data_IF_755768020767
#
_entry.id   IF_755768020767
#
_cell.length_a   1.000
_cell.length_b   1.000
_cell.length_c   1.000
_cell.angle_alpha   90.00
_cell.angle_beta   90.00
_cell.angle_gamma   90.00
#
_symmetry.space_group_name_H-M   'P 1'
#
loop_
_entity.id
_entity.type
_entity.pdbx_description
1 polymer ?
#
# COMPACT_ATOMS: atom_id res chain seq x y z
N UNK A 1 -65.29 -13.13 -29.96
CA UNK A 1 -64.58 -11.99 -30.80
C UNK A 1 -63.38 -12.87 -29.31
N UNK A 2 -61.97 -13.08 -30.29
CA UNK A 2 -60.66 -13.10 -29.17
C UNK A 2 -60.12 -11.59 -29.24
N UNK A 3 -59.65 -11.46 -28.57
CA UNK A 3 -58.58 -10.17 -28.48
C UNK A 3 -57.29 -10.18 -27.78
N UNK A 4 -56.35 -10.78 -28.79
CA UNK A 4 -55.28 -10.96 -27.95
C UNK A 4 -54.36 -10.46 -27.05
N UNK A 5 -54.22 -10.33 -25.88
CA UNK A 5 -53.01 -9.48 -25.26
C UNK A 5 -51.62 -10.03 -26.00
N UNK A 6 -50.34 -9.26 -26.64
CA UNK A 6 -49.48 -9.43 -27.07
C UNK A 6 -48.35 -8.34 -25.88
N UNK A 7 -48.05 -9.50 -25.12
CA UNK A 7 -46.73 -8.77 -23.83
C UNK A 7 -45.71 -8.88 -24.87
N UNK A 8 -45.40 -7.90 -24.72
CA UNK A 8 -43.76 -7.51 -25.57
C UNK A 8 -42.68 -7.69 -24.40
N UNK A 9 -42.04 -8.94 -24.31
CA UNK A 9 -40.49 -9.09 -23.15
C UNK A 9 -39.73 -8.15 -23.40
N UNK A 10 -39.38 -7.08 -23.17
CA UNK A 10 -38.08 -6.53 -23.33
C UNK A 10 -36.93 -7.02 -22.85
N UNK A 11 -36.24 -7.63 -23.31
CA UNK A 11 -35.00 -8.38 -22.95
C UNK A 11 -34.29 -6.98 -22.33
N UNK A 12 -33.79 -6.86 -21.05
CA UNK A 12 -32.97 -5.45 -20.35
C UNK A 12 -31.70 -6.11 -20.78
N UNK A 13 -30.97 -5.63 -21.46
CA UNK A 13 -29.20 -5.79 -20.85
C UNK A 13 -28.78 -5.34 -20.27
N UNK A 14 -28.90 -6.17 -19.51
CA UNK A 14 -28.06 -5.92 -18.24
C UNK A 14 -26.22 -5.38 -18.00
N UNK A 15 -25.39 -4.45 -18.59
CA UNK A 15 -24.31 -4.09 -18.67
C UNK A 15 -23.67 -4.18 -18.07
N UNK A 16 -23.21 -5.93 -17.06
CA UNK A 16 -22.54 -5.98 -16.18
C UNK A 16 -20.98 -5.02 -16.00
N UNK A 17 -21.20 -3.39 -15.50
CA UNK A 17 -20.09 -2.55 -15.22
C UNK A 17 -18.99 -3.54 -14.30
N UNK A 18 -18.02 -3.91 -15.64
CA UNK A 18 -16.78 -4.39 -14.90
C UNK A 18 -16.29 -3.55 -14.31
N UNK A 19 -16.47 -3.09 -12.88
CA UNK A 19 -15.58 -2.47 -11.79
C UNK A 19 -13.95 -3.16 -12.49
N UNK A 20 -13.33 -2.77 -13.13
CA UNK A 20 -11.78 -2.72 -13.67
C UNK A 20 -11.74 -2.07 -11.64
N UNK A 21 -11.41 -2.44 -10.47
CA UNK A 21 -10.66 -2.22 -9.55
C UNK A 21 -9.18 -2.17 -9.53
N UNK A 22 -8.94 -1.49 -10.57
CA UNK A 22 -7.15 -1.01 -10.32
C UNK A 22 -6.92 -0.90 -9.07
N UNK A 23 -6.58 -2.42 -8.62
CA UNK A 23 -5.75 -2.53 -7.49
C UNK A 23 -5.04 -1.61 -7.33
N UNK A 24 -4.57 -0.76 -7.84
CA UNK A 24 -3.44 0.70 -6.60
C UNK A 24 -3.28 1.22 -5.69
N UNK A 25 -2.17 0.46 -4.75
CA UNK A 25 -2.41 0.63 -3.59
C UNK A 25 -1.29 1.62 -3.65
N UNK A 26 -1.11 2.54 -2.30
CA UNK A 26 -0.63 3.58 -2.17
C UNK A 26 -0.59 4.27 -0.68
N UNK A 27 0.26 4.45 0.21
CA UNK A 27 0.05 5.85 0.97
C UNK A 27 0.06 6.91 0.95
N UNK A 28 -0.76 7.59 1.04
CA UNK A 28 -0.75 9.54 0.34
C UNK A 28 -0.17 10.01 1.47
N UNK A 29 -0.40 9.66 3.08
CA UNK A 29 -0.02 10.89 3.77
C UNK A 29 0.48 9.72 4.72
N UNK A 30 1.69 10.32 5.55
CA UNK A 30 2.56 10.74 5.04
C UNK A 30 3.13 10.50 3.51
N UNK A 31 3.37 11.16 2.64
CA UNK A 31 3.70 10.46 1.10
C UNK A 31 5.16 10.31 0.93
N UNK A 32 5.51 8.84 0.03
CA UNK A 32 6.60 8.41 -0.10
C UNK A 32 7.54 9.39 -0.85
N UNK A 33 8.57 9.30 -0.47
CA UNK A 33 9.43 9.89 -2.33
C UNK A 33 9.43 8.50 -2.66
N UNK A 34 9.51 8.41 -4.41
CA UNK A 34 9.22 7.59 -5.23
C UNK A 34 10.70 7.83 -5.76
N UNK A 35 11.32 6.18 -6.47
CA UNK A 35 12.24 5.99 -6.96
C UNK A 35 12.11 6.71 -8.52
N UNK A 36 10.80 6.52 -9.06
CA UNK A 36 10.88 6.69 -10.47
C UNK A 36 9.92 7.87 -10.83
N UNK A 37 9.60 8.54 -11.57
CA UNK A 37 8.87 9.57 -12.16
C UNK A 37 7.37 8.77 -11.96
N UNK A 38 6.53 9.68 -10.99
CA UNK A 38 4.68 9.35 -11.17
C UNK A 38 3.73 10.34 -11.20
N UNK A 39 4.24 11.02 -12.26
CA UNK A 39 3.53 12.27 -12.37
C UNK A 39 2.19 12.05 -13.57
N UNK A 40 1.99 10.76 -14.14
CA UNK A 40 1.22 9.95 -15.60
C UNK A 40 0.09 9.02 -14.71
N UNK A 41 -0.83 8.86 -15.28
CA UNK A 41 -1.40 7.67 -14.80
C UNK A 41 -0.83 6.17 -15.26
N UNK A 42 0.24 6.62 -16.46
CA UNK A 42 1.25 5.11 -16.71
C UNK A 42 2.32 4.98 -16.04
N UNK A 43 2.84 6.04 -15.36
CA UNK A 43 3.89 5.79 -14.30
C UNK A 43 3.24 5.56 -13.10
N UNK A 44 2.36 6.06 -12.70
CA UNK A 44 1.86 5.79 -11.28
C UNK A 44 1.11 4.29 -11.14
N UNK A 45 0.64 4.05 -12.50
CA UNK A 45 -0.28 2.28 -12.64
C UNK A 45 1.20 1.22 -11.85
N UNK A 46 2.52 1.86 -12.56
CA UNK A 46 3.67 0.94 -12.58
C UNK A 46 4.09 0.74 -11.11
N UNK A 47 4.10 1.90 -10.33
CA UNK A 47 4.42 2.30 -8.60
C UNK A 47 3.21 1.66 -7.92
N UNK A 48 2.25 1.78 -8.30
CA UNK A 48 1.30 1.29 -6.98
C UNK A 48 0.40 -0.28 -7.38
N UNK A 49 1.00 -0.95 -8.31
CA UNK A 49 0.44 -2.60 -8.97
C UNK A 49 1.19 -3.08 -7.47
N UNK A 50 0.87 -4.18 -7.53
CA UNK A 50 1.78 -6.07 -6.44
C UNK A 50 2.63 -5.56 -7.08
N UNK A 51 3.91 -5.36 -5.75
CA UNK A 51 5.37 -5.65 -6.00
C UNK A 51 5.82 -7.00 -6.18
N UNK A 52 4.65 -8.23 -5.95
CA UNK A 52 4.75 -9.49 -6.72
C UNK A 52 3.13 -10.01 -6.01
N UNK A 53 3.08 -11.21 -7.18
CA UNK A 53 1.83 -12.04 -7.23
C UNK A 53 2.92 -13.54 -6.53
N UNK A 54 2.14 -14.06 -5.77
CA UNK A 54 3.47 -15.13 -4.74
C UNK A 54 2.90 -16.63 -5.53
N UNK A 55 1.61 -16.03 -5.83
CA UNK A 55 1.48 -17.50 -6.80
C UNK A 55 1.91 -17.98 -7.71
N UNK A 56 2.93 -16.56 -8.41
CA UNK A 56 4.16 -16.65 -9.21
C UNK A 56 5.18 -17.04 -9.10
N UNK A 57 5.52 -17.02 -7.86
CA UNK A 57 6.96 -17.35 -6.94
C UNK A 57 6.40 -18.58 -6.44
N UNK A 58 5.82 -19.41 -6.31
CA UNK A 58 5.47 -20.87 -6.34
C UNK A 58 5.00 -21.05 -4.55
N UNK A 59 4.21 -19.62 -4.22
CA UNK A 59 3.64 -20.07 -2.83
C UNK A 59 2.14 -20.55 -2.91
N UNK A 60 1.71 -21.68 -2.31
CA UNK A 60 0.57 -22.32 -2.31
C UNK A 60 -0.69 -21.26 -1.32
N UNK A 61 -1.05 -20.28 -2.31
CA UNK A 61 -2.12 -19.24 -1.52
C UNK A 61 -3.01 -19.93 -1.15
N UNK A 62 -3.49 -19.26 -0.40
CA UNK A 62 -5.37 -19.60 0.58
C UNK A 62 -5.84 -18.56 0.77
N UNK A 63 -7.24 -18.82 1.67
CA UNK A 63 -7.79 -17.92 1.83
C UNK A 63 -7.12 -17.04 3.24
N UNK A 64 -6.77 -17.83 4.52
CA UNK A 64 -6.36 -17.62 5.72
C UNK A 64 -4.89 -17.61 5.48
N UNK A 65 -4.22 -16.36 4.62
CA UNK A 65 -2.88 -16.16 4.85
C UNK A 65 -2.09 -16.38 6.19
N UNK A 66 -3.20 -15.40 7.24
CA UNK A 66 -2.74 -15.68 8.73
C UNK A 66 -2.09 -16.99 9.20
N UNK A 67 -2.93 -18.35 8.82
CA UNK A 67 -2.94 -19.44 9.66
C UNK A 67 -2.24 -19.85 8.81
N UNK A 68 -1.33 -19.64 7.12
CA UNK A 68 0.19 -19.81 6.74
C UNK A 68 1.15 -19.29 7.34
N UNK A 69 1.12 -18.03 7.77
CA UNK A 69 2.09 -17.58 8.51
C UNK A 69 2.39 -17.91 9.80
N UNK A 70 1.56 -18.66 10.70
CA UNK A 70 1.91 -19.41 11.65
C UNK A 70 2.55 -21.05 11.12
N UNK A 71 1.62 -21.69 10.06
CA UNK A 71 2.04 -23.32 9.71
C UNK A 71 3.57 -22.98 9.45
N UNK A 72 3.69 -21.96 8.61
CA UNK A 72 5.41 -21.65 8.37
C UNK A 72 6.52 -20.84 9.04
N UNK A 73 5.74 -20.50 10.23
CA UNK A 73 6.76 -20.68 11.35
C UNK A 73 7.34 -18.81 11.06
N UNK A 74 6.31 -17.95 10.54
CA UNK A 74 6.63 -16.45 10.25
C UNK A 74 6.36 -15.63 11.48
N UNK A 75 6.57 -14.67 12.40
CA UNK A 75 6.12 -14.39 13.61
C UNK A 75 5.34 -12.71 12.80
N UNK A 76 5.13 -12.38 11.90
CA UNK A 76 4.65 -10.94 11.62
C UNK A 76 3.81 -11.14 10.22
N UNK A 77 3.69 -10.48 9.41
CA UNK A 77 3.67 -9.67 8.19
C UNK A 77 5.14 -9.55 8.07
N UNK A 78 5.43 -8.20 8.29
CA UNK A 78 6.80 -8.06 8.49
C UNK A 78 8.00 -9.29 8.14
N UNK A 79 7.86 -9.94 9.27
CA UNK A 79 8.86 -11.05 9.01
C UNK A 79 8.66 -12.07 7.62
N UNK A 80 7.18 -11.95 7.80
CA UNK A 80 7.24 -12.90 6.06
C UNK A 80 8.15 -11.94 4.94
N UNK A 81 7.32 -10.91 5.18
CA UNK A 81 7.70 -9.82 4.05
C UNK A 81 9.41 -9.91 3.95
N UNK A 82 10.14 -10.12 4.71
CA UNK A 82 11.74 -9.65 4.68
C UNK A 82 12.24 -11.13 4.91
N UNK A 83 11.66 -12.12 4.79
CA UNK A 83 12.02 -13.56 5.51
C UNK A 83 11.91 -14.46 4.11
N UNK A 84 10.86 -14.69 3.56
CA UNK A 84 10.11 -15.23 2.17
C UNK A 84 10.61 -15.12 1.34
N UNK A 85 10.85 -16.30 0.47
CA UNK A 85 11.80 -16.44 -1.17
C UNK A 85 10.99 -15.96 -1.75
N UNK A 86 10.74 -14.70 -2.30
CA UNK A 86 9.88 -14.08 -3.68
C UNK A 86 11.07 -13.19 -4.31
N UNK A 87 10.14 -12.61 -5.42
CA UNK A 87 10.86 -11.62 -6.24
C UNK A 87 9.48 -10.52 -6.14
N UNK A 88 10.53 -9.09 -5.99
CA UNK A 88 9.60 -7.74 -6.00
C UNK A 88 9.59 -7.36 -7.53
N UNK A 89 8.71 -6.57 -8.51
CA UNK A 89 8.94 -5.92 -9.46
C UNK A 89 10.23 -5.49 -9.85
N UNK A 90 10.90 -5.84 -11.32
CA UNK A 90 12.07 -5.59 -11.67
C UNK A 90 12.83 -4.25 -11.77
N UNK A 91 13.87 -4.13 -10.84
CA UNK A 91 13.83 -2.54 -10.24
C UNK A 91 13.83 -1.86 -8.88
N UNK A 92 12.42 -2.41 -8.12
CA UNK A 92 12.19 -2.16 -6.64
C UNK A 92 12.72 -2.84 -5.66
N UNK A 93 12.92 -2.28 -5.03
CA UNK A 93 13.53 -2.79 -3.31
C UNK A 93 12.91 -3.51 -2.53
N UNK A 94 13.43 -4.35 -2.05
CA UNK A 94 13.00 -6.03 -1.61
C UNK A 94 12.22 -5.20 -0.01
N UNK A 95 12.85 -4.14 0.34
CA UNK A 95 12.23 -3.70 1.64
C UNK A 95 10.84 -2.53 1.48
N UNK A 96 11.39 -1.85 0.58
CA UNK A 96 10.88 -0.61 0.09
C UNK A 96 9.91 -0.53 -0.80
N UNK A 97 9.97 -1.53 -1.67
CA UNK A 97 9.60 -1.66 -3.34
C UNK A 97 10.06 -0.46 -4.06
N UNK A 98 8.96 0.54 -4.54
CA UNK A 98 9.35 1.78 -5.20
C UNK A 98 9.42 2.81 -4.88
N UNK A 99 9.75 2.88 -3.52
CA UNK A 99 9.64 3.97 -2.48
C UNK A 99 11.37 4.20 -1.79
N UNK A 100 11.84 5.53 -1.85
CA UNK A 100 13.44 5.83 -1.21
C UNK A 100 13.63 5.76 -0.03
N UNK A 101 14.14 5.05 1.02
CA UNK A 101 14.09 5.30 2.56
C UNK A 101 14.89 6.62 3.00
N UNK A 102 15.83 6.83 1.59
CA UNK A 102 16.87 8.02 2.06
C UNK A 102 15.99 9.26 1.12
N UNK A 103 15.05 9.09 0.99
CA UNK A 103 14.03 10.02 0.49
C UNK A 103 14.03 11.15 0.87
N UNK A 104 13.20 12.36 0.42
CA UNK A 104 12.52 13.69 1.36
C UNK A 104 11.72 12.98 2.67
N UNK A 105 12.32 13.69 3.63
CA UNK A 105 11.67 13.30 5.17
C UNK A 105 10.26 14.14 5.22
N UNK A 106 9.14 13.16 5.48
CA UNK A 106 7.72 14.15 5.51
C UNK A 106 7.58 14.40 6.89
N UNK A 107 7.47 15.56 7.46
CA UNK A 107 6.97 15.73 8.94
C UNK A 107 5.63 15.07 9.35
N UNK A 108 5.43 14.24 10.17
CA UNK A 108 4.84 13.86 11.12
C UNK A 108 3.52 14.61 10.94
N UNK A 109 2.49 14.10 10.76
CA UNK A 109 1.32 14.62 10.94
C UNK A 109 0.85 15.10 12.05
N UNK A 110 0.56 16.41 12.18
CA UNK A 110 0.17 17.05 13.79
C UNK A 110 -0.60 16.68 14.73
N UNK A 111 -2.04 16.21 13.47
CA UNK A 111 -3.16 15.26 14.31
C UNK A 111 -3.03 14.18 14.25
N UNK A 112 -2.16 13.09 13.70
CA UNK A 112 -1.65 11.53 13.70
C UNK A 112 -2.75 10.78 12.04
N UNK A 113 -2.73 11.85 11.27
CA UNK A 113 -3.58 11.42 10.29
C UNK A 113 -2.41 10.31 9.41
N UNK A 114 -2.99 9.42 8.65
CA UNK A 114 -2.72 8.59 7.88
C UNK A 114 -3.71 8.14 6.25
N UNK A 115 -3.16 8.16 5.18
CA UNK A 115 -4.27 8.13 4.35
C UNK A 115 -3.44 7.04 3.09
N UNK A 116 -4.32 6.29 2.81
CA UNK A 116 -4.09 5.12 1.75
C UNK A 116 -5.17 5.38 0.95
N UNK A 117 -4.85 4.66 -0.15
CA UNK A 117 -5.57 4.41 -1.41
C UNK A 117 -6.84 3.71 -0.71
N UNK A 118 -6.81 2.93 0.01
CA UNK A 118 -7.69 1.87 0.97
C UNK A 118 -7.93 0.50 0.63
N UNK A 119 -7.67 -0.37 1.61
CA UNK A 119 -7.48 -1.89 1.26
C UNK A 119 -8.64 -2.58 0.57
N UNK A 120 -8.41 -2.41 -0.62
CA UNK A 120 -9.46 -3.06 -1.53
C UNK A 120 -9.71 -4.62 -1.56
N UNK A 121 -8.78 -5.23 -0.77
CA UNK A 121 -8.89 -7.44 -0.65
C UNK A 121 -8.56 -7.27 0.86
N UNK A 122 -9.07 -8.63 1.11
CA UNK A 122 -8.45 -8.62 2.32
C UNK A 122 -7.41 -8.92 2.74
N UNK A 123 -6.63 -9.44 3.99
CA UNK A 123 -5.48 -9.71 4.38
C UNK A 123 -5.01 -8.63 5.19
N UNK A 124 -3.91 -9.10 5.80
CA UNK A 124 -3.13 -8.40 6.69
C UNK A 124 -2.58 -6.98 6.34
N UNK A 125 -2.54 -6.25 7.49
CA UNK A 125 -1.28 -5.11 7.23
C UNK A 125 -0.59 -4.57 8.11
N UNK A 126 0.74 -4.20 8.50
CA UNK A 126 1.37 -3.92 9.43
C UNK A 126 2.03 -2.31 9.18
N UNK A 127 2.36 -1.77 10.20
CA UNK A 127 2.80 -0.62 10.10
C UNK A 127 3.83 -0.11 11.23
N UNK A 128 4.85 -0.05 10.80
CA UNK A 128 5.92 -0.14 11.52
C UNK A 128 6.62 1.79 11.89
N UNK A 129 7.14 2.10 12.77
CA UNK A 129 8.08 2.85 13.20
C UNK A 129 9.40 3.24 13.78
N UNK A 130 10.32 2.85 12.11
CA UNK A 130 11.88 2.00 12.42
C UNK A 130 11.09 0.79 12.60
N UNK A 131 11.99 -0.19 13.77
CA UNK A 131 11.57 -1.31 14.33
C UNK A 131 10.26 -1.77 15.19
N UNK A 132 9.62 -0.64 15.28
CA UNK A 132 8.35 -0.89 16.70
C UNK A 132 7.27 -1.09 15.69
N UNK A 133 6.50 -1.70 16.37
CA UNK A 133 4.81 -1.96 15.39
C UNK A 133 4.47 -0.80 16.13
N UNK A 134 3.56 0.10 15.20
CA UNK A 134 2.25 0.47 15.69
C UNK A 134 0.97 0.73 14.98
N UNK A 135 0.79 -0.34 13.80
CA UNK A 135 -0.36 -1.15 13.82
C UNK A 135 -0.28 -2.56 13.08
N UNK A 136 -1.24 -3.11 13.78
CA UNK A 136 -1.42 -4.55 12.73
C UNK A 136 -2.91 -5.30 12.84
N UNK A 137 -3.36 -5.56 11.58
CA UNK A 137 -4.50 -6.27 11.93
C UNK A 137 -4.27 -7.26 10.60
N UNK A 138 -5.25 -8.05 11.54
CA UNK A 138 -5.22 -9.29 10.30
C UNK A 138 -5.76 -9.55 8.86
N UNK A 139 -6.62 -8.46 9.05
CA UNK A 139 -7.47 -8.21 7.85
C UNK A 139 -7.85 -6.46 8.13
N UNK A 140 -6.76 -5.45 7.09
CA UNK A 140 -7.02 -4.50 7.09
C UNK A 140 -7.82 -3.86 6.01
N UNK A 141 -8.93 -4.75 5.26
CA UNK A 141 -10.08 -4.68 4.53
C UNK A 141 -10.95 -4.13 5.66
N UNK A 142 -11.25 -5.12 6.44
CA UNK A 142 -12.33 -5.08 7.66
C UNK A 142 -12.12 -3.54 8.45
N UNK A 143 -10.86 -3.88 9.01
CA UNK A 143 -10.65 -2.90 10.27
C UNK A 143 -10.66 -1.78 9.96
N UNK A 144 -10.13 -1.28 8.47
CA UNK A 144 -10.02 0.24 8.48
C UNK A 144 -10.81 0.40 7.00
N UNK A 145 -11.96 0.61 6.88
CA UNK A 145 -13.17 0.43 6.30
C UNK A 145 -12.49 2.17 5.15
N UNK A 146 -11.99 3.25 5.47
CA UNK A 146 -12.11 4.71 5.70
C UNK A 146 -10.72 4.46 5.42
N UNK A 147 -10.35 5.54 4.02
CA UNK A 147 -8.78 5.61 3.40
C UNK A 147 -7.79 6.31 4.61
N UNK A 148 -8.93 7.54 5.49
CA UNK A 148 -7.93 8.09 6.26
C UNK A 148 -8.04 7.45 7.92
N UNK A 149 -6.91 7.63 8.21
CA UNK A 149 -7.18 6.97 9.61
C UNK A 149 -6.41 7.66 10.93
N UNK A 150 -6.76 7.37 12.21
CA UNK A 150 -5.67 8.10 12.84
C UNK A 150 -4.21 6.69 13.05
N UNK A 151 -2.99 6.84 13.25
CA UNK A 151 -1.60 6.40 13.51
C UNK A 151 -1.09 7.25 14.50
N UNK A 152 -0.71 6.12 15.57
CA UNK A 152 0.58 6.70 16.46
C UNK A 152 2.16 6.38 15.85
N UNK A 153 2.48 7.73 15.91
CA UNK A 153 3.81 8.09 15.05
C UNK A 153 4.42 8.26 16.42
N UNK A 154 4.30 8.10 17.96
CA UNK A 154 4.99 8.37 19.48
C UNK A 154 6.38 7.03 18.89
N UNK A 155 6.30 6.66 18.64
CA UNK A 155 7.82 5.77 18.47
C UNK A 155 8.23 6.01 17.89
N UNK A 156 8.25 6.89 16.78
CA UNK A 156 9.11 7.14 15.81
C UNK A 156 10.50 8.30 16.46
N UNK A 157 9.45 8.86 17.54
CA UNK A 157 11.03 10.00 18.27
C UNK A 157 11.60 10.98 16.77
N UNK A 158 12.73 11.51 16.98
CA UNK A 158 12.89 12.75 16.64
C UNK A 158 13.09 12.09 14.69
N UNK A 159 13.30 10.98 14.41
CA UNK A 159 13.00 10.28 12.97
C UNK A 159 13.27 8.61 13.30
N UNK A 160 12.36 8.76 12.26
CA UNK A 160 12.23 7.43 12.02
C UNK A 160 11.83 7.11 10.39
N UNK A 161 11.77 5.25 9.80
CA UNK A 161 11.11 5.64 8.91
C UNK A 161 9.85 4.51 8.86
N UNK A 162 8.92 5.12 8.48
CA UNK A 162 7.34 4.65 8.35
C UNK A 162 7.72 3.29 7.39
N UNK A 163 7.49 1.84 7.57
CA UNK A 163 7.45 1.06 7.23
C UNK A 163 6.00 0.38 6.76
N UNK A 164 5.11 0.82 5.79
CA UNK A 164 3.90 0.11 5.16
C UNK A 164 3.88 -1.34 4.58
N UNK A 165 3.28 -2.33 5.11
CA UNK A 165 3.13 -3.51 4.25
C UNK A 165 1.83 -3.73 4.60
N UNK A 166 1.41 -4.48 2.99
CA UNK A 166 0.15 -4.69 2.92
C UNK A 166 0.17 -6.34 1.70
N UNK A 167 -0.72 -7.56 2.71
CA UNK A 167 -0.57 -8.26 1.65
C UNK A 167 -2.60 -8.89 1.60
N UNK A 168 -2.62 -8.22 0.11
CA UNK A 168 -3.89 -8.25 -0.42
C UNK A 168 -4.37 -9.93 -1.31
N UNK A 169 -4.92 -10.65 -0.59
CA UNK A 169 -5.74 -11.91 -0.53
C UNK A 169 -6.82 -11.76 -1.23
N UNK A 170 -6.72 -11.74 -2.65
CA UNK A 170 -7.32 -11.71 -3.59
C UNK A 170 -8.01 -13.61 -4.22
N UNK A 171 -9.41 -13.49 -4.50
CA UNK A 171 -10.16 -14.76 -4.88
C UNK A 171 -10.69 -14.40 -5.95
N UNK A 172 -9.79 -14.84 -7.35
CA UNK A 172 -10.09 -14.51 -8.86
C UNK A 172 -10.02 -15.98 -9.35
N UNK A 173 -11.62 -16.39 -9.98
CA UNK A 173 -11.04 -17.43 -11.06
C UNK A 173 -11.10 -19.11 -10.27
N UNK A 174 -11.55 -19.14 -8.95
CA UNK A 174 -11.44 -20.48 -8.12
C UNK A 174 -10.18 -20.73 -7.68
N UNK A 175 -9.52 -19.65 -7.71
CA UNK A 175 -8.02 -19.49 -7.40
C UNK A 175 -7.97 -18.47 -6.05
N UNK A 176 -6.66 -18.20 -5.47
CA UNK A 176 -6.55 -17.31 -4.06
C UNK A 176 -5.50 -16.83 -4.85
N UNK A 177 -4.81 -15.61 -5.01
CA UNK A 177 -3.88 -14.40 -5.27
C UNK A 177 -3.46 -13.80 -4.42
N UNK A 178 -2.07 -13.72 -3.88
CA UNK A 178 -1.37 -12.72 -2.78
C UNK A 178 -0.56 -12.19 -3.54
N UNK A 179 -0.69 -10.36 -3.10
CA UNK A 179 -0.20 -9.37 -3.49
C UNK A 179 0.26 -9.07 -2.81
N UNK A 180 1.87 -8.45 -2.56
CA UNK A 180 2.45 -7.60 -2.07
C UNK A 180 2.74 -6.36 -2.12
N UNK A 181 2.71 -5.68 -0.94
CA UNK A 181 2.59 -4.03 -1.46
C UNK A 181 3.36 -3.84 0.35
N UNK A 182 4.26 -3.02 -0.52
CA UNK A 182 5.11 -2.60 0.57
C UNK A 182 5.82 -0.97 0.04
N UNK A 183 6.05 0.02 1.26
CA UNK A 183 6.25 1.18 0.96
C UNK A 183 6.96 1.60 2.16
N UNK A 184 8.07 2.42 2.06
CA UNK A 184 9.00 3.36 2.88
C UNK A 184 8.66 4.97 3.10
N UNK A 185 8.78 5.56 3.89
CA UNK A 185 8.31 7.19 4.37
C UNK A 185 9.22 7.35 5.24
N UNK A 186 10.93 8.03 4.89
CA UNK A 186 11.35 8.63 6.08
C UNK A 186 10.36 9.74 6.68
N UNK A 187 10.32 9.58 7.81
CA UNK A 187 9.72 10.90 8.52
C UNK A 187 10.58 11.56 9.94
N UNK A 188 10.26 12.82 10.36
CA UNK A 188 10.64 13.66 11.11
C UNK A 188 9.57 13.88 11.77
N UNK A 189 10.37 14.78 13.26
CA UNK A 189 9.07 15.33 14.23
C UNK A 189 9.44 16.39 13.99
N UNK A 190 8.77 17.28 13.86
CA UNK A 190 8.27 19.15 14.02
C UNK A 190 9.06 20.05 15.37
N UNK A 191 9.53 19.03 15.57
CA UNK A 191 10.40 19.64 17.06
C UNK A 191 12.07 20.13 16.79
N UNK A 192 12.42 19.72 15.73
CA UNK A 192 14.19 19.69 15.55
C UNK A 192 13.89 20.45 14.21
N UNK A 193 15.11 21.43 13.91
CA UNK A 193 15.33 22.46 13.06
C UNK A 193 15.95 21.86 11.64
N UNK A 194 15.96 23.00 10.65
CA UNK A 194 15.66 24.50 10.93
C UNK A 194 15.99 25.23 9.15
N UNK A 195 15.68 26.37 8.83
CA UNK A 195 16.26 27.01 8.03
C UNK A 195 16.50 26.18 6.83
N UNK A 196 16.17 26.24 5.67
CA UNK A 196 16.74 26.32 4.13
C UNK A 196 15.78 27.09 3.77
N UNK A 197 16.36 28.41 3.73
CA UNK A 197 15.79 29.85 2.83
C UNK A 197 17.66 29.42 1.82
N UNK A 198 17.42 29.16 0.48
CA UNK A 198 18.50 29.59 -0.29
C UNK A 198 18.88 31.11 0.01
N UNK A 199 20.52 31.06 0.70
CA UNK A 199 21.00 32.34 0.63
C UNK A 199 21.21 32.63 -0.93
N UNK A 200 20.33 33.78 -1.32
CA UNK A 200 20.59 34.46 -2.71
C UNK A 200 22.19 35.02 -2.65
N UNK A 201 22.81 33.87 -2.99
CA UNK A 201 24.71 34.72 -3.43
C UNK A 201 24.43 35.75 -4.49
N UNK A 202 24.63 37.14 -4.33
CA UNK A 202 24.98 38.20 -4.52
C UNK A 202 26.22 38.24 -5.89
N UNK A 203 26.07 38.14 -6.90
CA UNK A 203 27.69 38.15 -7.40
C UNK A 203 28.29 39.38 -7.44
N UNK A 204 29.69 39.04 -6.79
CA UNK A 204 30.94 39.86 -6.68
C UNK A 204 31.52 40.05 -8.22
N UNK A 205 31.05 41.01 -8.53
CA UNK A 205 32.28 41.81 -10.08
C UNK A 205 33.90 42.63 -9.42
N UNK A 206 34.20 41.64 -9.86
CA UNK A 206 35.70 41.70 -10.33
C UNK A 206 35.96 43.06 -11.29
#
# INVERSE_FOLDING_TARGET
MLSSFTSLAVLGSAALLQSTAEAHQVVYVPSPTWTRANGTSKERRELWNPLSFLEKEGFKTQENFTQFQVDEGYTSLRDFMDKAKYKVSDGADQACGWTDPKGIPQQIPEDGTMRTSGYTHDGPCEIYMGDKLALSYLNCHESIPDQTFKLDYSACGDSCILYWYWLGVRHLKGSYSWQVYKECIPLYSGSGGGDSTPGTVAPSNN
#
